data_IF_208994330452
#
_entry.id   IF_208994330452
#
_cell.length_a   1.000
_cell.length_b   1.000
_cell.length_c   1.000
_cell.angle_alpha   90.00
_cell.angle_beta   90.00
_cell.angle_gamma   90.00
#
_symmetry.space_group_name_H-M   'P 1'
#
loop_
_entity.id
_entity.type
_entity.pdbx_description
1 polymer ?
#
# COMPACT_ATOMS: atom_id res chain seq x y z
N UNK A 1 -3.09 -44.69 -10.02
CA UNK A 1 -3.15 -43.38 -10.22
C UNK A 1 -1.66 -42.94 -10.81
N UNK A 2 -1.85 -42.83 -12.62
CA UNK A 2 -0.63 -42.79 -13.26
C UNK A 2 -1.00 -42.00 -14.51
N UNK A 3 -2.23 -40.97 -14.80
CA UNK A 3 -2.51 -40.12 -15.80
C UNK A 3 -2.23 -38.96 -16.17
N UNK A 4 -1.66 -38.44 -14.95
CA UNK A 4 -2.00 -37.15 -14.77
C UNK A 4 0.04 -36.08 -14.82
N UNK A 5 0.69 -37.07 -15.26
CA UNK A 5 2.00 -36.00 -16.01
C UNK A 5 1.79 -35.53 -16.80
N UNK A 6 1.19 -36.38 -17.87
CA UNK A 6 1.36 -36.16 -19.51
C UNK A 6 0.27 -34.58 -19.59
N UNK A 7 -0.88 -34.48 -18.77
CA UNK A 7 -1.43 -33.47 -18.65
C UNK A 7 -0.80 -32.19 -18.56
N UNK A 8 0.08 -32.27 -17.30
CA UNK A 8 0.98 -30.84 -16.35
C UNK A 8 1.88 -30.63 -17.24
N UNK A 9 3.12 -31.36 -18.22
CA UNK A 9 3.63 -30.91 -19.25
C UNK A 9 2.98 -29.93 -20.68
N UNK A 10 2.02 -30.32 -21.22
CA UNK A 10 0.70 -30.20 -21.89
C UNK A 10 0.74 -28.57 -21.46
N UNK A 11 0.48 -28.08 -20.57
CA UNK A 11 -0.14 -26.61 -19.59
C UNK A 11 1.30 -26.29 -19.72
N UNK A 12 2.06 -26.29 -19.36
CA UNK A 12 3.59 -25.75 -19.22
C UNK A 12 4.30 -25.00 -20.30
N UNK A 13 3.89 -26.20 -21.83
CA UNK A 13 4.58 -25.60 -23.10
C UNK A 13 3.75 -24.35 -23.66
N UNK A 14 2.45 -24.37 -22.89
CA UNK A 14 0.98 -23.65 -23.47
C UNK A 14 1.01 -21.74 -22.87
N UNK A 15 1.80 -21.85 -21.59
CA UNK A 15 1.69 -20.50 -20.77
C UNK A 15 3.28 -19.53 -21.48
N UNK A 16 4.23 -20.56 -21.76
CA UNK A 16 5.62 -19.83 -22.25
C UNK A 16 5.32 -19.56 -23.85
N UNK A 17 4.16 -19.19 -24.29
CA UNK A 17 3.97 -18.47 -25.95
C UNK A 17 3.45 -17.55 -25.65
N UNK A 18 2.84 -17.20 -24.50
CA UNK A 18 2.07 -15.91 -24.33
C UNK A 18 3.09 -14.91 -23.83
N UNK A 19 3.83 -14.67 -23.71
CA UNK A 19 5.09 -13.70 -23.06
C UNK A 19 5.50 -12.93 -23.69
N UNK A 20 5.57 -12.95 -25.14
CA UNK A 20 6.49 -12.49 -26.11
C UNK A 20 5.41 -11.20 -27.14
N UNK A 21 4.39 -10.59 -26.62
CA UNK A 21 3.73 -9.80 -27.42
C UNK A 21 3.20 -8.66 -26.30
N UNK A 22 4.05 -7.91 -25.04
CA UNK A 22 3.57 -6.47 -24.62
C UNK A 22 5.06 -5.41 -25.25
N UNK A 23 4.28 -4.80 -26.30
CA UNK A 23 5.36 -3.44 -27.06
C UNK A 23 5.79 -2.83 -25.36
N UNK A 24 7.13 -2.67 -25.87
CA UNK A 24 8.01 -1.70 -25.01
C UNK A 24 7.45 -0.11 -25.08
N UNK A 25 6.74 0.29 -24.13
CA UNK A 25 6.36 1.50 -24.41
C UNK A 25 5.49 2.49 -23.81
N UNK A 26 5.57 2.61 -22.30
CA UNK A 26 5.17 3.38 -22.15
C UNK A 26 6.24 4.38 -20.68
N UNK A 27 7.16 4.51 -21.51
CA UNK A 27 7.73 6.50 -20.67
C UNK A 27 6.94 7.10 -21.05
N UNK A 28 6.62 7.33 -18.95
CA UNK A 28 5.86 8.33 -18.68
C UNK A 28 7.00 9.67 -18.48
N UNK A 29 6.76 10.94 -18.73
CA UNK A 29 7.48 11.87 -18.77
C UNK A 29 7.23 12.17 -17.60
N UNK A 30 8.07 12.34 -16.26
CA UNK A 30 7.99 13.01 -15.33
C UNK A 30 8.30 14.42 -15.36
N UNK A 31 7.66 15.39 -15.70
CA UNK A 31 7.70 16.63 -15.53
C UNK A 31 7.80 17.44 -14.04
N UNK A 32 9.21 17.35 -13.59
CA UNK A 32 9.30 17.80 -12.49
C UNK A 32 8.96 19.33 -12.43
N UNK A 33 7.67 19.74 -11.59
CA UNK A 33 7.48 20.73 -11.07
C UNK A 33 7.41 20.79 -9.22
N UNK A 34 8.36 22.58 -9.37
CA UNK A 34 8.56 22.43 -7.26
C UNK A 34 7.64 22.62 -7.23
N UNK A 35 7.52 22.32 -6.03
CA UNK A 35 6.16 22.33 -4.94
C UNK A 35 5.51 24.12 -5.09
N UNK A 36 6.22 25.07 -5.41
CA UNK A 36 6.09 26.62 -4.85
C UNK A 36 5.84 27.78 -5.68
N UNK A 37 5.37 27.43 -7.09
CA UNK A 37 4.42 28.55 -8.09
C UNK A 37 2.86 28.33 -8.26
N UNK A 38 2.21 29.23 -7.82
CA UNK A 38 1.04 29.75 -8.11
C UNK A 38 1.00 30.51 -8.53
N UNK A 39 1.73 31.40 -9.59
CA UNK A 39 2.07 32.73 -9.92
C UNK A 39 0.64 33.29 -10.81
N UNK A 40 -0.64 33.20 -10.54
CA UNK A 40 -1.83 33.75 -11.59
C UNK A 40 -1.52 35.35 -11.07
N UNK A 41 -1.98 36.26 -11.83
CA UNK A 41 -2.14 37.41 -11.77
C UNK A 41 -3.23 37.62 -11.97
N UNK A 42 -3.98 38.45 -10.84
CA UNK A 42 -5.64 38.78 -11.01
C UNK A 42 -6.55 38.25 -9.62
N UNK A 43 -6.82 38.85 -8.01
CA UNK A 43 -7.86 38.43 -7.76
C UNK A 43 -6.85 37.89 -5.94
N UNK A 44 -6.46 39.41 -5.17
CA UNK A 44 -6.33 39.06 -3.71
C UNK A 44 -7.58 38.89 -3.10
N UNK A 45 -7.81 37.39 -3.15
CA UNK A 45 -8.52 36.97 -1.87
C UNK A 45 -7.90 36.36 -1.03
N UNK A 46 -7.38 36.69 0.21
CA UNK A 46 -6.75 36.16 1.64
C UNK A 46 -7.36 34.91 2.35
N UNK A 47 -7.14 33.74 1.57
CA UNK A 47 -8.09 32.64 1.72
C UNK A 47 -7.50 32.67 3.15
N UNK A 48 -8.91 33.27 4.51
CA UNK A 48 -8.00 32.83 6.13
C UNK A 48 -7.95 31.17 6.04
N UNK A 49 -6.12 30.88 6.13
CA UNK A 49 -5.64 30.15 6.79
C UNK A 49 -6.61 29.41 7.93
N UNK A 50 -7.12 29.98 8.38
CA UNK A 50 -7.97 29.24 9.93
C UNK A 50 -8.73 28.03 9.61
N UNK A 51 -8.00 26.56 9.50
CA UNK A 51 -8.80 25.38 10.08
C UNK A 51 -7.90 24.07 9.92
N UNK A 52 -6.72 24.30 10.67
CA UNK A 52 -5.94 22.74 11.12
C UNK A 52 -7.35 22.21 12.03
N UNK A 53 -8.32 21.75 11.09
CA UNK A 53 -9.27 20.82 12.45
C UNK A 53 -8.25 19.56 12.30
N UNK A 54 -7.81 19.59 13.91
CA UNK A 54 -7.49 18.37 14.34
C UNK A 54 -8.63 17.37 13.83
N UNK A 55 -8.02 16.55 13.43
CA UNK A 55 -8.79 15.64 12.86
C UNK A 55 -8.77 14.73 14.35
N UNK A 56 -9.83 14.80 15.08
CA UNK A 56 -9.85 14.07 15.90
C UNK A 56 -9.12 12.55 16.23
N UNK A 57 -8.33 12.09 16.99
CA UNK A 57 -7.73 11.17 16.74
C UNK A 57 -7.32 10.03 15.61
N UNK A 58 -6.81 10.94 14.46
CA UNK A 58 -6.13 9.83 13.41
C UNK A 58 -4.58 10.15 13.75
N UNK A 59 -3.84 9.51 14.05
CA UNK A 59 -2.38 8.97 14.19
C UNK A 59 -1.85 10.35 13.13
N UNK A 60 -0.88 10.92 13.01
CA UNK A 60 -0.14 11.58 12.24
C UNK A 60 0.17 11.11 11.03
N UNK A 61 -1.09 10.23 10.02
CA UNK A 61 -0.78 9.70 8.75
C UNK A 61 -0.86 10.81 7.62
N UNK A 62 -0.37 11.03 6.59
CA UNK A 62 -0.54 11.64 5.70
C UNK A 62 -1.37 11.19 4.51
N UNK A 63 -2.02 12.22 3.96
CA UNK A 63 -3.42 11.20 3.56
C UNK A 63 -2.97 10.48 2.16
N UNK A 64 -1.84 10.78 1.58
CA UNK A 64 -1.67 10.00 0.24
C UNK A 64 -0.65 8.37 1.06
N UNK A 65 -0.64 8.61 2.23
CA UNK A 65 -0.38 7.41 2.95
C UNK A 65 -1.79 6.76 3.61
N UNK A 66 -2.59 7.33 3.92
CA UNK A 66 -3.91 7.02 4.11
C UNK A 66 -4.54 6.33 2.78
N UNK A 67 -4.58 7.00 1.55
CA UNK A 67 -5.16 6.79 0.78
C UNK A 67 -4.56 5.42 -0.10
N UNK A 68 -3.19 5.75 0.00
CA UNK A 68 -2.16 3.97 -0.41
C UNK A 68 -2.61 2.75 0.05
N UNK A 69 -2.95 2.84 1.48
CA UNK A 69 -3.80 1.92 2.24
C UNK A 69 -4.76 1.27 1.82
N UNK A 70 -5.72 2.65 1.66
CA UNK A 70 -7.42 1.78 1.57
C UNK A 70 -7.37 1.41 -0.43
N UNK A 71 -6.70 1.85 -1.21
CA UNK A 71 -6.67 1.44 -2.52
C UNK A 71 -5.94 0.17 -2.38
N UNK A 72 -4.76 -0.44 -1.56
CA UNK A 72 -4.34 -1.32 -1.64
C UNK A 72 -5.16 -2.50 -0.43
N UNK A 73 -5.79 -2.22 0.44
CA UNK A 73 -7.07 -2.58 1.13
C UNK A 73 -8.00 -3.42 0.02
N UNK A 74 -8.70 -2.29 -0.92
CA UNK A 74 -9.83 -2.62 -1.81
C UNK A 74 -9.30 -3.46 -2.76
N UNK A 75 -8.02 -3.67 -3.49
CA UNK A 75 -7.83 -4.34 -4.82
C UNK A 75 -7.84 -5.57 -4.20
N UNK A 76 -7.62 -5.81 -2.88
CA UNK A 76 -7.45 -7.24 -2.18
C UNK A 76 -9.11 -7.89 -1.83
N UNK A 77 -10.14 -6.66 -1.43
CA UNK A 77 -11.39 -7.19 -1.44
C UNK A 77 -12.63 -6.77 -2.61
N UNK A 78 -11.95 -6.80 -3.53
CA UNK A 78 -13.28 -6.29 -4.42
C UNK A 78 -13.42 -4.77 -5.07
N UNK A 79 -12.84 -3.90 -5.10
CA UNK A 79 -12.72 -2.42 -5.46
C UNK A 79 -14.08 -1.98 -5.37
N UNK A 80 -15.10 -2.37 -4.48
CA UNK A 80 -16.74 -2.06 -3.90
C UNK A 80 -16.79 -1.09 -3.42
N UNK A 81 -18.16 -0.33 -3.01
CA UNK A 81 -18.65 0.42 -2.10
C UNK A 81 -18.57 0.23 -0.88
N UNK A 82 -19.10 -1.00 -0.89
CA UNK A 82 -18.44 -1.57 0.59
C UNK A 82 -17.45 -2.35 0.82
N UNK A 83 -16.54 -2.48 -0.01
CA UNK A 83 -14.78 -2.62 0.19
C UNK A 83 -14.43 -1.23 0.75
N UNK A 84 -14.73 -0.25 0.13
CA UNK A 84 -14.23 1.28 0.98
C UNK A 84 -14.68 1.75 1.96
N UNK A 85 -15.90 0.89 2.25
CA UNK A 85 -16.23 1.70 3.72
C UNK A 85 -15.47 0.53 4.73
N UNK A 86 -15.43 -0.92 4.24
CA UNK A 86 -14.53 -1.77 5.51
C UNK A 86 -13.19 -1.28 5.66
N UNK A 87 -12.56 -0.99 4.26
CA UNK A 87 -11.15 -0.85 4.11
C UNK A 87 -10.37 1.01 4.90
N UNK A 88 -11.52 1.57 4.61
CA UNK A 88 -11.51 2.60 5.57
C UNK A 88 -11.68 3.14 7.20
N UNK A 89 -12.43 2.07 7.63
CA UNK A 89 -12.36 1.56 8.87
C UNK A 89 -11.77 1.06 9.46
N UNK A 90 -10.92 -0.17 8.43
CA UNK A 90 -9.41 -1.27 8.84
C UNK A 90 -8.59 -0.25 9.41
N UNK A 91 -8.40 1.31 8.39
CA UNK A 91 -7.05 2.06 8.34
C UNK A 91 -7.29 2.72 9.53
N UNK A 92 -8.70 3.20 9.70
CA UNK A 92 -8.80 3.84 11.37
C UNK A 92 -8.16 3.06 12.64
N UNK A 93 -8.69 2.14 12.51
CA UNK A 93 -8.30 1.22 13.45
C UNK A 93 -6.88 0.77 13.74
N UNK A 94 -6.03 0.82 12.92
CA UNK A 94 -4.66 0.71 11.98
C UNK A 94 -4.07 2.45 12.84
N UNK A 95 -4.32 3.20 12.28
CA UNK A 95 -4.13 4.33 12.76
C UNK A 95 -4.16 4.68 14.51
N UNK A 96 -5.09 4.22 14.97
CA UNK A 96 -5.12 4.25 16.40
C UNK A 96 -4.27 2.93 16.74
N UNK A 97 -3.28 2.36 16.45
CA UNK A 97 -3.36 1.03 17.12
C UNK A 97 -1.64 1.35 16.92
N UNK A 98 -1.04 2.48 15.65
CA UNK A 98 0.23 2.48 15.25
C UNK A 98 0.40 3.75 14.84
N UNK A 99 1.33 4.01 15.51
CA UNK A 99 2.09 5.34 14.94
C UNK A 99 2.42 5.50 13.64
N UNK A 100 2.77 6.52 12.91
CA UNK A 100 3.04 6.37 11.68
C UNK A 100 4.41 6.26 11.47
N UNK A 101 5.17 6.46 12.18
CA UNK A 101 7.19 6.10 12.04
C UNK A 101 6.97 4.77 12.38
N UNK A 102 6.26 4.15 12.93
CA UNK A 102 6.08 2.43 12.97
C UNK A 102 5.53 1.91 11.85
N UNK A 103 4.75 2.38 10.94
CA UNK A 103 4.41 2.25 9.79
C UNK A 103 5.18 2.31 8.95
N UNK A 104 5.90 3.13 8.96
CA UNK A 104 7.14 3.54 7.57
C UNK A 104 8.14 2.25 7.87
N UNK A 105 8.66 2.42 9.24
CA UNK A 105 9.41 1.15 9.25
C UNK A 105 9.11 -0.01 9.07
N UNK A 106 8.09 -0.32 9.19
CA UNK A 106 7.50 -2.18 8.81
C UNK A 106 7.27 -1.61 7.31
N UNK A 107 6.76 -1.26 6.39
CA UNK A 107 6.37 -1.02 5.30
C UNK A 107 7.54 -1.16 4.49
N UNK A 108 8.75 -0.28 5.17
CA UNK A 108 10.11 -0.20 4.43
C UNK A 108 10.51 -1.84 4.57
N UNK A 109 10.28 -2.67 5.73
CA UNK A 109 10.85 -3.66 6.13
C UNK A 109 10.53 -4.60 5.16
N UNK A 110 9.16 -4.61 5.16
CA UNK A 110 7.96 -5.53 3.84
C UNK A 110 8.40 -5.33 2.45
N UNK A 111 8.83 -4.25 2.16
CA UNK A 111 9.64 -3.45 0.88
C UNK A 111 10.68 -4.35 0.49
N UNK A 112 11.79 -4.21 1.57
CA UNK A 112 13.01 -4.55 1.16
C UNK A 112 13.12 -6.20 1.36
N UNK A 113 12.03 -6.66 1.86
CA UNK A 113 12.14 -7.95 1.95
C UNK A 113 11.70 -8.67 1.25
N UNK A 114 11.28 -8.40 0.21
CA UNK A 114 10.64 -8.54 -1.03
C UNK A 114 11.98 -8.97 -2.38
N UNK A 115 13.01 -8.23 -1.84
CA UNK A 115 14.34 -8.60 -2.74
C UNK A 115 14.83 -9.62 -2.81
N UNK A 116 14.92 -10.56 -3.32
CA UNK A 116 15.35 -12.31 -3.83
C UNK A 116 16.84 -11.82 -3.76
N UNK A 117 17.06 -13.11 -2.98
CA UNK A 117 18.47 -13.69 -2.86
C UNK A 117 18.59 -13.50 -0.86
N UNK A 118 19.99 -13.22 -0.61
CA UNK A 118 20.63 -13.14 0.37
C UNK A 118 20.14 -11.68 1.01
N UNK A 119 20.34 -10.94 0.53
CA UNK A 119 20.26 -9.20 0.80
C UNK A 119 18.96 -9.27 1.23
N UNK A 120 17.43 -9.53 1.01
CA UNK A 120 16.09 -9.59 1.46
C UNK A 120 15.70 -10.86 2.81
N UNK A 121 16.87 -11.59 2.91
CA UNK A 121 16.75 -12.29 3.74
C UNK A 121 17.04 -11.58 5.29
N UNK A 122 17.97 -10.66 5.11
CA UNK A 122 18.16 -9.42 5.79
C UNK A 122 17.15 -8.86 6.91
N UNK A 123 16.43 -8.10 5.96
CA UNK A 123 15.28 -7.52 6.02
C UNK A 123 14.28 -8.39 6.85
N UNK A 124 14.02 -9.63 6.74
CA UNK A 124 13.01 -10.26 7.31
C UNK A 124 13.29 -11.07 8.19
N UNK A 125 14.50 -11.34 8.91
CA UNK A 125 14.78 -12.15 9.92
C UNK A 125 15.76 -11.28 11.02
N UNK A 126 15.84 -9.84 10.65
CA UNK A 126 16.29 -8.89 11.85
C UNK A 126 15.12 -8.70 12.72
N UNK A 127 15.79 -8.68 14.18
CA UNK A 127 14.40 -8.09 15.43
C UNK A 127 13.70 -7.25 15.25
N UNK A 128 14.22 -6.16 14.77
CA UNK A 128 13.39 -4.71 14.20
C UNK A 128 12.47 -4.99 13.34
N UNK A 129 12.90 -5.42 12.28
CA UNK A 129 11.79 -6.08 11.30
C UNK A 129 10.72 -7.17 11.91
N UNK A 130 11.30 -7.90 12.80
CA UNK A 130 10.17 -8.80 13.17
C UNK A 130 8.97 -7.81 14.26
N UNK A 131 9.57 -6.97 14.64
CA UNK A 131 8.72 -6.04 16.27
C UNK A 131 8.08 -5.45 14.79
N UNK A 132 8.99 -4.53 14.36
CA UNK A 132 7.67 -3.50 13.63
C UNK A 132 6.55 -4.51 12.53
N UNK A 133 6.83 -4.94 11.59
CA UNK A 133 5.92 -5.89 10.80
C UNK A 133 4.96 -6.75 11.75
N UNK A 134 5.76 -6.88 13.05
CA UNK A 134 4.71 -7.59 14.12
C UNK A 134 3.74 -6.78 14.70
N UNK A 135 4.15 -5.28 15.44
CA UNK A 135 3.07 -4.20 15.36
C UNK A 135 2.28 -4.35 14.60
N UNK A 136 2.34 -3.73 13.25
CA UNK A 136 1.42 -3.76 12.14
C UNK A 136 0.54 -5.05 11.84
N UNK A 137 0.88 -6.13 11.77
CA UNK A 137 0.06 -7.01 11.63
C UNK A 137 -0.59 -7.65 13.04
N UNK A 138 -0.28 -6.85 13.87
CA UNK A 138 -1.58 -7.20 14.94
C UNK A 138 -2.48 -6.24 14.82
N UNK A 139 -1.95 -4.42 14.61
CA UNK A 139 -3.09 -3.72 14.20
C UNK A 139 -3.95 -4.03 13.10
N UNK A 140 -3.42 -4.53 12.23
CA UNK A 140 -4.15 -5.14 10.65
C UNK A 140 -5.30 -6.28 11.24
N UNK A 141 -4.79 -7.56 12.29
CA UNK A 141 -5.72 -8.54 12.78
C UNK A 141 -6.64 -7.97 13.54
N UNK A 142 -6.84 -6.80 14.51
CA UNK A 142 -7.22 -6.34 15.44
C UNK A 142 -8.45 -5.25 14.20
N UNK A 143 -7.87 -5.00 13.20
CA UNK A 143 -9.12 -3.75 11.96
C UNK A 143 -9.66 -5.26 11.50
N UNK A 144 -9.37 -6.51 10.86
CA UNK A 144 -10.19 -7.28 10.42
C UNK A 144 -11.38 -7.78 11.32
N UNK A 145 -11.51 -7.76 12.45
CA UNK A 145 -12.52 -8.24 13.81
C UNK A 145 -13.49 -7.61 13.60
N UNK A 146 -12.79 -6.01 13.82
CA UNK A 146 -13.92 -4.98 13.75
C UNK A 146 -14.57 -4.46 12.61
N UNK A 147 -13.60 -4.53 11.30
CA UNK A 147 -14.38 -3.91 10.29
C UNK A 147 -14.90 -4.63 9.32
N UNK A 148 -14.02 -6.02 9.12
CA UNK A 148 -14.61 -7.39 7.94
C UNK A 148 -15.80 -8.05 8.88
N UNK A 149 -16.10 -8.02 9.90
CA UNK A 149 -17.68 -9.03 10.17
C UNK A 149 -19.12 -8.61 9.57
#
# INVERSE_FOLDING_TARGET
MMADSRSRIRWIAAMVASALLLPAGYASAQSALPPDRVVGPAGAFKIPTTGSVPNAAIADYPTDVTADYVFGCMASNGNTRTALEQCSCSFDVVASLLRYERYVEASTFLSMGQVTGEKGVLFRTSAEAKSAVGDLRRAQAEAEIRCFD
#
